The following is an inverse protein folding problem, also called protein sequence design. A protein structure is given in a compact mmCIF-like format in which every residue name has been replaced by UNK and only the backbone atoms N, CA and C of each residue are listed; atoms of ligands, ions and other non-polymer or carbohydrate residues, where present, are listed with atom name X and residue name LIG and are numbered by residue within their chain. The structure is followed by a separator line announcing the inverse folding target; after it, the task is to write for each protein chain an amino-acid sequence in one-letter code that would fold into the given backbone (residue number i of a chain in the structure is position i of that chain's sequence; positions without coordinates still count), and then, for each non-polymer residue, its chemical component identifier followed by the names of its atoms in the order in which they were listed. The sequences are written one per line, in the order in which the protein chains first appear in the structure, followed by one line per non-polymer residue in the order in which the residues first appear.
data_IF_332604765163
#
_entry.id   IF_332604765163
#
_cell.length_a   1.000
_cell.length_b   1.000
_cell.length_c   1.000
_cell.angle_alpha   90.00
_cell.angle_beta   90.00
_cell.angle_gamma   90.00
#
_symmetry.space_group_name_H-M   'P 1'
#
loop_
_entity.id
_entity.type
_entity.pdbx_description
1 polymer ?
#
# COMPACT_ATOMS: atom_id res chain seq x y z
N UNK A 1 -9.57 -9.06 -0.43
CA UNK A 1 -8.99 -10.02 -0.51
C UNK A 1 -9.31 -11.54 -0.20
N UNK A 2 -10.31 -11.60 0.10
CA UNK A 2 -11.08 -13.03 0.44
C UNK A 2 -12.12 -13.25 -0.71
N UNK A 3 -12.97 -12.19 -1.68
CA UNK A 3 -13.54 -12.30 -2.58
C UNK A 3 -12.99 -12.74 -3.68
N UNK A 4 -11.88 -12.06 -4.21
CA UNK A 4 -10.85 -11.93 -4.91
C UNK A 4 -10.10 -13.39 -5.30
N UNK A 5 -10.17 -13.88 -4.16
CA UNK A 5 -9.40 -15.06 -3.72
C UNK A 5 -10.69 -16.62 -3.75
N UNK A 6 -11.46 -16.14 -4.30
CA UNK A 6 -13.03 -17.54 -4.33
C UNK A 6 -13.84 -17.53 -5.72
N UNK A 7 -14.44 -18.19 -5.82
CA UNK A 7 -15.64 -18.45 -6.98
C UNK A 7 -16.14 -17.33 -7.47
N UNK A 8 -16.39 -16.55 -6.48
CA UNK A 8 -16.93 -15.35 -6.63
C UNK A 8 -16.38 -13.72 -7.30
N UNK A 9 -15.30 -14.16 -7.77
CA UNK A 9 -13.93 -13.13 -8.04
C UNK A 9 -14.48 -12.79 -9.05
N UNK A 10 -15.09 -13.71 -10.34
CA UNK A 10 -15.64 -13.45 -11.84
C UNK A 10 -16.67 -12.26 -11.52
N UNK A 11 -17.81 -12.79 -10.66
CA UNK A 11 -18.41 -11.82 -10.48
C UNK A 11 -18.48 -10.25 -9.86
N UNK A 12 -17.02 -10.46 -9.15
CA UNK A 12 -17.06 -8.87 -8.50
C UNK A 12 -16.38 -8.22 -9.49
N UNK A 13 -15.49 -9.01 -10.98
CA UNK A 13 -14.87 -8.45 -12.24
C UNK A 13 -15.75 -7.62 -12.75
N UNK A 14 -17.33 -8.75 -13.53
CA UNK A 14 -18.22 -8.02 -14.14
C UNK A 14 -19.08 -6.96 -13.28
N UNK A 15 -19.24 -7.14 -11.72
CA UNK A 15 -20.37 -6.15 -11.71
C UNK A 15 -19.15 -4.58 -11.74
N UNK A 16 -17.78 -4.88 -11.52
CA UNK A 16 -16.77 -3.74 -11.51
C UNK A 16 -16.92 -3.26 -12.85
N UNK A 17 -17.06 -3.95 -14.20
CA UNK A 17 -16.93 -3.65 -15.77
C UNK A 17 -18.17 -2.87 -16.07
N UNK A 18 -19.48 -3.20 -14.97
CA UNK A 18 -20.71 -2.61 -15.40
C UNK A 18 -20.74 -1.10 -14.74
N UNK A 19 -19.80 -1.07 -13.71
CA UNK A 19 -20.18 0.14 -12.84
C UNK A 19 -19.38 1.18 -13.52
N UNK A 20 -20.17 2.32 -13.50
CA UNK A 20 -19.88 3.75 -14.20
C UNK A 20 -19.01 4.18 -13.80
N UNK A 21 -17.83 5.40 -13.92
CA UNK A 21 -17.29 6.33 -13.21
C UNK A 21 -17.94 7.05 -13.43
N UNK A 22 -18.92 7.36 -11.91
CA UNK A 22 -19.96 8.51 -11.38
C UNK A 22 -19.90 8.67 -9.88
N UNK A 23 -20.38 10.48 -9.82
CA UNK A 23 -20.33 10.31 -8.59
C UNK A 23 -21.61 9.71 -7.78
N UNK A 24 -22.60 9.52 -8.14
CA UNK A 24 -23.52 8.54 -7.79
C UNK A 24 -23.24 7.50 -7.25
N UNK A 25 -22.13 6.61 -7.57
CA UNK A 25 -22.06 5.17 -7.34
C UNK A 25 -20.74 5.73 -6.26
N UNK A 26 -20.06 6.75 -6.41
CA UNK A 26 -18.69 7.23 -5.09
C UNK A 26 -20.31 7.67 -4.28
N UNK A 27 -20.74 8.14 -4.28
CA UNK A 27 -21.88 8.75 -2.85
C UNK A 27 -22.38 7.69 -2.25
N UNK A 28 -22.92 6.63 -3.06
CA UNK A 28 -23.60 5.14 -2.37
C UNK A 28 -22.11 4.35 -1.61
N UNK A 29 -20.68 4.39 -1.49
CA UNK A 29 -20.60 3.73 -0.64
C UNK A 29 -20.18 4.61 0.82
N UNK A 30 -20.89 5.69 0.77
CA UNK A 30 -20.78 6.38 1.95
C UNK A 30 -21.94 5.91 2.99
N UNK A 31 -23.25 4.98 2.39
CA UNK A 31 -24.15 4.63 3.27
C UNK A 31 -23.74 3.40 3.59
N UNK A 32 -25.07 3.09 4.66
CA UNK A 32 -24.30 1.75 5.94
C UNK A 32 -23.60 0.77 4.28
N UNK A 33 -22.68 -0.40 5.11
CA UNK A 33 -22.51 -1.59 4.33
C UNK A 33 -23.56 -2.19 3.73
N UNK A 34 -23.40 -2.55 2.71
CA UNK A 34 -24.12 -4.08 2.18
C UNK A 34 -23.97 -5.01 2.48
N UNK A 35 -25.24 -5.88 2.90
CA UNK A 35 -25.33 -7.18 3.02
C UNK A 35 -24.18 -8.31 2.45
N UNK A 36 -24.42 -8.09 0.87
CA UNK A 36 -23.80 -8.72 0.26
C UNK A 36 -22.20 -8.57 0.26
N UNK A 37 -21.32 -9.39 0.27
CA UNK A 37 -20.11 -9.29 0.20
C UNK A 37 -19.44 -9.38 -0.78
N UNK A 38 -19.74 -8.99 -2.09
CA UNK A 38 -19.56 -8.42 -3.60
C UNK A 38 -19.38 -7.06 -3.23
N UNK A 39 -20.98 -7.03 -3.13
CA UNK A 39 -21.09 -5.45 -2.90
C UNK A 39 -20.34 -4.39 -1.81
N UNK A 40 -19.63 -5.31 -1.00
CA UNK A 40 -19.02 -4.61 0.03
C UNK A 40 -17.29 -4.09 -0.60
N UNK A 41 -17.06 -5.83 -1.45
CA UNK A 41 -15.92 -5.38 -1.98
C UNK A 41 -15.68 -4.12 -3.06
N UNK A 42 -16.94 -4.36 -3.90
CA UNK A 42 -17.20 -3.15 -5.30
C UNK A 42 -17.35 -2.01 -4.43
N UNK A 43 -17.74 -1.68 -3.54
CA UNK A 43 -17.80 -0.72 -2.86
C UNK A 43 -16.44 -0.21 -1.91
N UNK A 44 -15.83 -1.04 -1.62
CA UNK A 44 -14.04 -0.80 -1.21
C UNK A 44 -12.99 -0.25 -2.02
N UNK A 45 -13.26 -0.95 -3.61
CA UNK A 45 -12.97 -0.65 -4.62
C UNK A 45 -13.48 0.63 -5.27
N UNK A 46 -14.65 0.98 -5.84
CA UNK A 46 -15.30 2.27 -5.51
C UNK A 46 -14.53 3.54 -4.54
N UNK A 47 -14.25 3.31 -3.64
CA UNK A 47 -13.83 4.48 -2.69
C UNK A 47 -12.65 4.62 -2.77
N UNK A 48 -11.94 3.67 -3.10
CA UNK A 48 -9.98 3.16 -2.82
C UNK A 48 -9.92 4.38 -4.62
N UNK A 49 -10.66 3.97 -5.68
CA UNK A 49 -10.52 4.51 -6.90
C UNK A 49 -11.01 6.13 -7.50
N UNK A 50 -12.73 6.39 -6.95
CA UNK A 50 -12.69 7.06 -7.58
C UNK A 50 -13.00 8.21 -5.90
N UNK A 51 -12.06 7.81 -4.85
CA UNK A 51 -12.03 8.94 -4.05
C UNK A 51 -10.27 9.62 -3.89
N UNK A 52 -10.19 10.79 -3.55
CA UNK A 52 -9.13 11.45 -3.57
C UNK A 52 -8.11 10.56 -2.58
N UNK A 53 -6.83 10.65 -2.87
CA UNK A 53 -6.02 9.92 -2.19
C UNK A 53 -5.80 8.71 -1.51
N UNK A 54 -6.87 7.51 -2.58
CA UNK A 54 -6.65 6.84 -2.27
C UNK A 54 -6.86 5.68 -1.37
N UNK A 55 -7.79 6.49 -0.32
CA UNK A 55 -8.35 6.29 1.14
C UNK A 55 -9.52 5.50 1.24
N UNK A 56 -9.47 3.88 0.98
CA UNK A 56 -10.75 3.31 1.52
C UNK A 56 -11.00 3.30 2.81
N UNK A 57 -10.31 3.78 3.80
CA UNK A 57 -10.27 3.67 5.43
C UNK A 57 -10.64 4.65 5.76
N UNK A 58 -11.58 5.06 6.69
CA UNK A 58 -11.42 6.39 7.74
C UNK A 58 -11.98 7.55 7.36
N UNK A 59 -11.52 8.69 6.35
CA UNK A 59 -11.84 9.82 6.13
C UNK A 59 -12.90 9.95 4.82
N UNK A 60 -14.04 10.52 4.81
CA UNK A 60 -14.58 10.70 3.50
C UNK A 60 -14.09 11.92 2.40
N UNK A 61 -13.29 11.37 1.78
CA UNK A 61 -12.75 12.03 0.64
C UNK A 61 -14.08 12.48 -0.09
N UNK A 62 -13.10 13.80 -1.39
CA UNK A 62 -14.03 13.95 -2.25
C UNK A 62 -14.06 12.75 -3.74
N UNK A 63 -15.06 12.84 -4.16
CA UNK A 63 -15.19 12.43 -5.91
C UNK A 63 -14.39 12.88 -6.76
N UNK A 64 -13.15 11.86 -7.24
CA UNK A 64 -11.97 12.60 -7.99
C UNK A 64 -12.56 12.58 -9.41
N UNK A 65 -13.25 13.82 -9.43
CA UNK A 65 -14.18 14.53 -11.24
C UNK A 65 -12.64 14.57 -12.41
N UNK A 66 -11.75 15.19 -11.81
CA UNK A 66 -10.48 15.67 -12.51
C UNK A 66 -9.19 15.54 -11.78
N UNK A 67 -8.52 15.26 -12.72
CA UNK A 67 -6.85 15.21 -12.33
C UNK A 67 -6.41 15.86 -13.39
N UNK A 68 -5.64 16.70 -13.65
CA UNK A 68 -4.76 17.67 -14.40
C UNK A 68 -3.65 16.21 -15.24
N UNK A 69 -3.40 15.06 -14.14
CA UNK A 69 -2.50 14.10 -14.19
C UNK A 69 -2.24 14.29 -15.95
N UNK A 70 -1.12 14.56 -16.65
CA UNK A 70 -0.75 14.15 -17.92
C UNK A 70 -1.40 12.68 -18.49
N UNK A 71 -2.11 12.87 -19.51
CA UNK A 71 -2.67 11.58 -20.57
C UNK A 71 -3.68 11.23 -20.14
N UNK A 72 -4.10 11.21 -18.90
CA UNK A 72 -5.42 10.35 -19.07
C UNK A 72 -6.20 11.38 -18.00
N UNK A 73 -7.51 10.17 -18.06
CA UNK A 73 -8.48 10.76 -17.28
C UNK A 73 -9.11 9.35 -16.26
N UNK A 74 -9.37 9.54 -14.70
CA UNK A 74 -9.44 8.76 -13.85
C UNK A 74 -10.81 8.20 -14.37
N UNK A 75 -11.58 8.31 -15.34
CA UNK A 75 -12.33 7.54 -16.12
C UNK A 75 -12.11 6.39 -16.90
N UNK A 76 -11.13 7.23 -17.41
CA UNK A 76 -10.13 6.19 -18.47
C UNK A 76 -9.54 5.55 -17.59
N UNK A 77 -8.77 5.30 -16.80
CA UNK A 77 -7.87 4.56 -15.87
C UNK A 77 -9.03 3.78 -15.44
N UNK A 78 -10.49 3.65 -14.68
CA UNK A 78 -11.57 3.21 -14.70
C UNK A 78 -11.93 2.13 -15.52
N UNK A 79 -11.39 2.37 -16.55
CA UNK A 79 -12.19 1.11 -17.94
C UNK A 79 -11.29 0.15 -17.95
N UNK A 80 -9.68 0.33 -17.56
CA UNK A 80 -9.16 -0.58 -17.42
C UNK A 80 -9.09 -1.52 -16.11
N UNK A 81 -9.48 -1.07 -15.26
CA UNK A 81 -9.36 -1.45 -13.82
C UNK A 81 -9.92 -3.02 -13.59
N UNK A 82 -10.91 -3.26 -14.05
CA UNK A 82 -11.08 -4.68 -13.98
C UNK A 82 -10.16 -5.86 -14.27
N UNK A 83 -9.72 -5.76 -15.68
CA UNK A 83 -9.11 -6.29 -16.27
C UNK A 83 -7.28 -6.53 -15.56
N UNK A 84 -7.45 -4.92 -15.04
CA UNK A 84 -6.08 -5.50 -14.27
C UNK A 84 -6.11 -6.03 -12.88
N UNK A 85 -7.48 -5.88 -12.45
CA UNK A 85 -7.83 -6.70 -11.44
C UNK A 85 -7.62 -8.39 -11.82
N UNK A 86 -7.83 -8.79 -12.67
CA UNK A 86 -8.22 -10.14 -13.48
C UNK A 86 -6.73 -10.89 -13.21
N UNK A 87 -5.36 -9.83 -13.48
CA UNK A 87 -4.17 -10.44 -13.35
C UNK A 87 -3.93 -10.55 -11.84
N UNK A 88 -4.38 -9.16 -11.28
CA UNK A 88 -3.75 -9.43 -9.58
C UNK A 88 -4.95 -10.69 -9.04
N UNK A 89 -5.86 -10.74 -9.63
CA UNK A 89 -6.37 -12.21 -9.09
C UNK A 89 -5.11 -13.69 -9.37
N UNK A 90 -4.89 -13.66 -10.80
CA UNK A 90 -3.77 -14.55 -11.13
C UNK A 90 -2.91 -14.76 -9.93
N UNK A 91 -2.02 -13.61 -10.38
CA UNK A 91 -1.10 -13.13 -9.25
C UNK A 91 -0.99 -13.24 -7.80
N UNK A 92 -2.15 -13.17 -7.09
CA UNK A 92 -2.85 -13.61 -5.37
C UNK A 92 -2.72 -15.36 -5.56
N UNK A 93 -2.57 -15.84 -6.59
CA UNK A 93 -2.51 -17.92 -6.47
C UNK A 93 -1.32 -17.86 -5.99
N UNK A 94 -1.18 -18.65 -4.81
CA UNK A 94 0.34 -19.28 -3.98
C UNK A 94 0.68 -17.85 -3.37
N UNK A 95 0.19 -16.80 -2.90
CA UNK A 95 0.24 -15.78 -2.04
C UNK A 95 -0.53 -16.14 -0.83
N UNK A 96 0.27 -16.02 0.45
CA UNK A 96 0.38 -16.09 1.88
C UNK A 96 -0.51 -14.72 2.13
N UNK A 97 -1.47 -14.66 2.68
CA UNK A 97 -1.91 -13.12 3.41
C UNK A 97 -2.26 -13.39 4.92
N UNK A 98 -1.07 -12.51 5.46
CA UNK A 98 -1.70 -12.15 6.64
C UNK A 98 -1.88 -11.46 6.80
N UNK A 99 -2.88 -11.22 8.64
CA UNK A 99 -3.04 -10.31 9.67
C UNK A 99 -2.63 -10.66 11.11
N UNK A 100 -1.22 -10.72 11.19
CA UNK A 100 -1.01 -10.87 12.73
C UNK A 100 0.37 -9.67 12.35
N UNK A 101 0.89 -9.73 13.65
CA UNK A 101 2.32 -8.65 13.81
C UNK A 101 3.42 -9.25 12.84
N UNK A 102 3.91 -7.91 12.38
CA UNK A 102 5.17 -8.30 10.75
C UNK A 102 5.91 -8.56 11.78
N UNK A 103 6.83 -8.48 12.78
CA UNK A 103 8.01 -9.00 13.12
C UNK A 103 7.75 -10.57 13.09
N UNK A 104 6.63 -11.22 13.74
CA UNK A 104 6.21 -12.21 14.06
C UNK A 104 6.50 -12.96 12.71
N UNK A 105 5.21 -12.28 11.87
CA UNK A 105 5.20 -13.45 10.40
C UNK A 105 6.96 -13.12 9.49
N UNK A 106 7.57 -12.07 9.47
CA UNK A 106 9.19 -11.59 9.42
C UNK A 106 10.10 -13.09 10.14
N UNK A 107 9.44 -13.01 11.28
CA UNK A 107 9.88 -14.46 11.65
C UNK A 107 10.36 -16.21 11.32
N UNK A 108 8.88 -15.93 11.03
CA UNK A 108 8.47 -16.84 10.64
C UNK A 108 8.91 -17.96 9.14
N UNK A 109 9.34 -16.66 8.14
CA UNK A 109 9.51 -17.01 6.88
C UNK A 109 11.02 -16.44 6.28
N UNK A 110 12.12 -16.06 8.06
CA UNK A 110 12.74 -15.71 7.30
C UNK A 110 14.27 -16.82 7.31
N UNK A 111 14.54 -15.99 6.20
CA UNK A 111 15.62 -17.52 5.74
C UNK A 111 17.20 -16.51 4.82
N UNK A 112 17.44 -17.15 4.37
CA UNK A 112 18.69 -16.63 3.66
C UNK A 112 18.77 -16.16 2.17
N UNK A 113 17.59 -16.89 1.85
CA UNK A 113 17.01 -16.58 0.22
C UNK A 113 15.83 -15.14 0.51
N UNK A 114 15.35 -15.12 1.36
CA UNK A 114 14.58 -14.57 1.87
C UNK A 114 14.39 -12.68 1.61
N UNK A 115 13.60 -12.70 0.82
CA UNK A 115 13.22 -11.07 0.93
C UNK A 115 12.44 -10.56 1.52
N UNK A 116 12.83 -9.35 2.90
CA UNK A 116 11.58 -8.70 3.25
C UNK A 116 11.29 -6.91 2.50
N UNK A 117 10.30 -6.74 2.24
CA UNK A 117 10.32 -5.49 1.94
C UNK A 117 9.73 -4.66 2.68
N UNK A 118 9.77 -4.05 3.57
CA UNK A 118 9.20 -3.49 4.92
C UNK A 118 8.42 -2.08 4.63
N UNK A 119 7.54 -1.78 4.45
CA UNK A 119 6.77 -0.83 4.32
C UNK A 119 6.01 -0.20 5.47
N UNK A 120 6.49 -0.12 6.55
CA UNK A 120 5.72 0.60 8.04
C UNK A 120 5.21 1.80 7.51
N UNK A 121 3.88 2.29 8.72
CA UNK A 121 3.93 3.87 8.85
C UNK A 121 4.56 4.65 8.96
N UNK A 122 4.62 5.40 8.15
CA UNK A 122 6.04 6.21 7.89
C UNK A 122 6.10 7.35 9.25
N UNK A 123 7.43 7.47 9.95
CA UNK A 123 7.69 8.61 10.95
C UNK A 123 7.03 9.86 10.90
N UNK A 124 6.46 9.93 11.77
CA UNK A 124 5.62 10.71 11.97
C UNK A 124 5.47 12.33 11.83
N UNK A 125 6.44 12.37 12.39
CA UNK A 125 7.21 13.77 11.70
C UNK A 125 7.81 14.37 10.64
N UNK A 126 7.82 13.11 9.48
CA UNK A 126 8.01 13.28 7.98
C UNK A 126 7.35 13.78 7.35
N UNK A 127 5.68 13.64 7.88
CA UNK A 127 4.60 13.55 7.46
C UNK A 127 4.04 14.50 6.70
N UNK A 128 4.32 16.01 7.79
CA UNK A 128 3.90 17.21 7.46
C UNK A 128 2.67 17.50 7.65
N UNK A 129 1.70 16.81 7.85
CA UNK A 129 0.61 16.75 8.04
C UNK A 129 -0.15 16.16 9.34
N UNK A 130 -0.84 16.54 10.44
CA UNK A 130 -0.78 16.51 11.89
C UNK A 130 -1.98 15.36 12.19
N UNK A 131 -2.25 14.74 11.08
CA UNK A 131 -3.57 13.69 11.10
C UNK A 131 -3.20 12.50 10.91
N UNK A 132 -3.80 11.20 11.68
CA UNK A 132 -3.59 9.89 11.72
C UNK A 132 -3.73 9.53 10.35
N UNK A 133 -3.52 9.00 9.57
CA UNK A 133 -3.67 8.25 8.44
C UNK A 133 -3.35 6.79 8.27
N UNK A 134 -2.87 6.20 9.39
CA UNK A 134 -2.87 4.67 9.29
C UNK A 134 -4.16 3.98 10.62
N UNK A 135 -4.61 2.79 10.64
CA UNK A 135 -5.30 2.48 11.25
C UNK A 135 -4.54 2.05 12.97
N UNK A 136 -3.26 1.89 12.50
CA UNK A 136 -2.58 1.44 13.57
C UNK A 136 -1.37 2.17 13.04
N UNK A 137 -1.20 3.32 13.86
CA UNK A 137 -0.03 3.95 13.75
C UNK A 137 0.97 3.47 14.96
N UNK A 138 2.63 3.90 13.97
CA UNK A 138 3.69 3.53 15.28
C UNK A 138 4.50 4.57 15.85
N UNK A 139 4.69 4.84 17.07
CA UNK A 139 5.41 5.39 17.58
C UNK A 139 6.69 5.67 17.42
N UNK A 140 7.51 6.75 17.61
CA UNK A 140 9.17 6.60 17.56
C UNK A 140 9.47 5.67 17.92
N UNK A 141 8.96 4.91 19.26
CA UNK A 141 9.79 3.68 20.18
C UNK A 141 9.69 2.66 19.51
N UNK A 142 8.51 2.37 19.01
CA UNK A 142 8.06 1.32 17.35
C UNK A 142 9.28 1.15 16.43
N UNK A 143 9.25 2.47 15.98
CA UNK A 143 10.23 2.77 14.85
C UNK A 143 11.78 1.74 15.21
N UNK A 144 12.27 2.30 16.54
CA UNK A 144 13.38 2.34 16.93
C UNK A 144 14.10 0.37 17.36
N UNK A 145 12.38 -0.13 17.63
CA UNK A 145 12.46 -1.41 17.88
C UNK A 145 12.73 -2.13 16.83
N UNK A 146 11.63 -2.03 15.46
CA UNK A 146 11.67 -2.26 14.26
C UNK A 146 12.78 -2.24 13.35
N UNK A 147 14.08 -1.14 13.73
CA UNK A 147 14.94 -1.36 13.18
C UNK A 147 16.20 -2.34 13.91
N UNK A 148 16.24 -2.50 15.35
CA UNK A 148 16.32 -3.20 15.75
C UNK A 148 16.45 -4.71 15.46
N UNK A 149 15.14 -4.80 15.42
CA UNK A 149 14.59 -5.97 14.88
C UNK A 149 14.84 -6.67 13.49
N UNK A 150 15.57 -5.63 12.32
CA UNK A 150 15.58 -6.19 11.41
C UNK A 150 17.56 -6.52 11.42
N UNK A 151 18.07 -5.74 12.44
CA UNK A 151 19.60 -6.49 12.61
C UNK A 151 19.67 -8.08 13.02
N UNK A 152 18.54 -8.60 13.54
CA UNK A 152 18.56 -9.76 13.72
C UNK A 152 18.00 -10.75 12.54
N UNK A 153 17.50 -10.51 11.64
CA UNK A 153 16.91 -11.37 10.08
C UNK A 153 18.42 -11.53 9.45
N UNK A 154 18.09 -12.94 9.42
CA UNK A 154 19.28 -13.65 8.02
C UNK A 154 18.71 -13.35 6.68
N UNK A 155 17.83 -12.53 6.34
CA UNK A 155 17.41 -12.48 4.82
C UNK A 155 17.63 -11.13 4.36
N UNK A 156 17.82 -10.78 3.26
CA UNK A 156 17.73 -9.31 2.64
C UNK A 156 16.30 -8.55 3.34
N UNK A 157 16.78 -7.37 3.56
CA UNK A 157 15.60 -6.21 4.27
C UNK A 157 15.69 -5.33 2.85
N UNK A 158 14.70 -4.33 2.89
CA UNK A 158 14.48 -3.33 2.24
C UNK A 158 13.36 -2.81 3.37
N UNK A 159 13.58 -1.47 3.34
CA UNK A 159 12.88 -0.52 4.16
C UNK A 159 12.41 0.66 3.38
N UNK A 160 11.39 0.91 3.41
CA UNK A 160 10.84 2.16 2.61
C UNK A 160 10.54 3.64 3.64
N UNK A 161 10.60 4.75 3.74
CA UNK A 161 9.90 5.60 4.07
C UNK A 161 10.20 7.04 3.49
N UNK A 162 10.28 8.04 4.40
CA UNK A 162 10.78 9.41 4.15
C UNK A 162 11.93 9.43 4.58
N UNK A 163 13.17 10.71 4.63
CA UNK A 163 14.44 10.80 5.48
C UNK A 163 14.19 11.29 6.38
N UNK A 164 14.92 10.34 7.29
CA UNK A 164 14.67 10.84 8.58
C UNK A 164 15.95 9.87 9.22
N UNK A 165 16.56 10.88 10.24
CA UNK A 165 17.83 11.01 11.12
C UNK A 165 17.52 9.88 11.93
N UNK A 166 16.82 8.98 12.26
CA UNK A 166 16.77 8.00 13.13
C UNK A 166 17.27 6.96 12.16
N UNK A 167 16.50 6.60 10.88
CA UNK A 167 16.90 5.63 10.21
C UNK A 167 18.37 5.81 10.22
N UNK A 168 18.83 6.71 9.15
CA UNK A 168 19.77 7.03 9.12
C UNK A 168 21.28 6.35 9.72
N UNK A 169 20.80 7.09 10.51
CA UNK A 169 21.92 6.53 12.19
C UNK A 169 21.88 5.07 12.52
N UNK A 170 20.54 4.94 12.56
CA UNK A 170 20.49 3.11 12.81
C UNK A 170 21.06 2.24 11.96
N UNK A 171 21.01 2.37 10.62
CA UNK A 171 20.85 1.81 9.31
C UNK A 171 22.11 2.40 8.53
N UNK A 172 23.18 2.73 9.13
CA UNK A 172 24.43 3.59 8.73
C UNK A 172 25.37 2.73 7.93
N UNK A 173 25.05 1.69 8.02
CA UNK A 173 25.78 0.47 7.76
C UNK A 173 24.86 -0.37 6.27
N UNK A 174 23.56 0.70 5.90
CA UNK A 174 23.21 -0.17 4.94
C UNK A 174 23.04 1.04 3.74
N UNK A 175 23.33 0.57 2.49
CA UNK A 175 23.12 1.42 1.17
C UNK A 175 21.45 1.92 1.25
N UNK A 176 21.84 3.64 1.41
CA UNK A 176 20.63 4.64 0.77
C UNK A 176 20.15 4.60 -0.26
N UNK A 177 19.22 4.85 -1.34
CA UNK A 177 18.78 5.32 -2.12
C UNK A 177 17.53 6.10 -2.29
N UNK A 178 17.91 6.91 -2.88
CA UNK A 178 16.03 8.34 -2.78
C UNK A 178 16.23 8.54 -4.06
N UNK A 179 15.28 9.06 -4.12
CA UNK A 179 14.06 9.34 -5.56
C UNK A 179 13.52 10.44 -5.16
N UNK A 180 13.04 11.17 -6.03
CA UNK A 180 11.80 11.92 -6.27
C UNK A 180 10.76 11.63 -6.88
N UNK A 181 9.49 11.59 -5.74
CA UNK A 181 7.99 10.85 -6.16
C UNK A 181 7.51 11.85 -5.46
N UNK A 182 6.19 11.96 -6.20
CA UNK A 182 4.69 12.90 -5.96
C UNK A 182 3.97 11.85 -5.17
N UNK A 183 3.63 12.54 -3.99
CA UNK A 183 2.79 12.26 -3.01
C UNK A 183 1.20 12.49 -3.47
N UNK A 184 0.33 12.50 -2.76
CA UNK A 184 -1.13 12.58 -2.73
C UNK A 184 -1.32 14.15 -3.19
N UNK A 185 -1.98 14.26 -4.26
CA UNK A 185 -2.45 15.97 -4.36
C UNK A 185 -0.68 16.65 -5.12
N UNK A 186 0.08 15.54 -5.05
CA UNK A 186 0.67 16.08 -6.77
C UNK A 186 2.66 16.92 -5.73
N UNK A 187 2.28 16.50 -4.45
CA UNK A 187 3.46 17.40 -3.91
C UNK A 187 4.74 16.62 -3.97
N UNK A 188 5.77 17.41 -4.14
CA UNK A 188 6.97 17.02 -4.34
C UNK A 188 7.10 16.05 -3.05
N UNK A 189 7.83 14.63 -3.15
CA UNK A 189 8.00 14.23 -1.98
C UNK A 189 9.12 13.39 -1.96
N UNK A 190 10.42 13.45 -1.12
CA UNK A 190 11.51 12.42 -1.58
C UNK A 190 11.63 10.79 -0.77
N UNK A 191 11.17 10.12 -1.77
CA UNK A 191 11.03 8.46 -0.72
C UNK A 191 12.80 8.04 -0.70
N UNK A 192 13.07 7.36 -0.07
CA UNK A 192 14.18 6.46 0.62
C UNK A 192 13.95 5.08 0.62
N UNK A 193 15.01 4.13 0.13
CA UNK A 193 15.25 3.13 0.58
C UNK A 193 16.65 2.81 1.29
N UNK A 194 15.95 2.47 2.53
CA UNK A 194 17.51 1.23 3.16
C UNK A 194 17.45 0.15 2.62
N UNK A 195 18.35 -0.46 2.30
CA UNK A 195 19.09 -1.56 1.76
C UNK A 195 20.05 -2.46 2.58
N UNK A 196 19.93 -3.12 3.22
CA UNK A 196 20.81 -3.95 3.82
C UNK A 196 21.69 -4.72 3.05
N UNK A 197 22.98 -4.87 3.45
CA UNK A 197 24.74 -5.23 3.06
C UNK A 197 24.16 -6.92 2.40
N UNK A 198 22.98 -7.80 2.47
CA UNK A 198 23.22 -9.02 1.93
C UNK A 198 21.81 -8.73 0.99
N UNK A 199 20.91 -7.76 0.74
CA UNK A 199 20.45 -7.45 -0.48
C UNK A 199 21.19 -6.73 -1.13
N UNK A 200 22.35 -5.61 -0.83
CA UNK A 200 22.89 -5.44 -1.36
C UNK A 200 24.04 -5.91 -2.12
N UNK A 201 24.44 -6.98 -1.78
CA UNK A 201 25.32 -8.18 -2.06
C UNK A 201 24.68 -9.03 -3.25
N UNK A 202 23.23 -9.28 -3.13
CA UNK A 202 22.34 -9.93 -3.94
C UNK A 202 22.24 -9.38 -5.27
N UNK A 203 22.10 -7.95 -5.46
CA UNK A 203 22.32 -6.75 -6.59
C UNK A 203 23.16 -6.84 -7.17
N UNK A 204 24.65 -6.76 -6.66
CA UNK A 204 25.46 -6.63 -7.15
C UNK A 204 26.15 -7.95 -7.77
N UNK A 205 25.56 -9.13 -7.85
CA UNK A 205 25.46 -10.62 -8.66
C UNK A 205 25.12 -10.19 -9.84
#
# INVERSE_FOLDING_TARGET
FRILRSDQSAELVRRLRLTPFARAEFDETSRPLPADPIEKARHLVIRAFMGFGSNAHGRATGFRANSNRSGTTPAHDWTNYPDALELIIERLAGVVIESRDAKKVMQVFDGDDTLHYADPPYVWATRGDDSPDYVHEMTDAEHVELLAFFGTLKGMVVLSGYPNETYDRALSGWRRVQREALADGARPRTEVLWINPRACDALDR
#
